data_IF_709846381152
#
_entry.id   IF_709846381152
#
_cell.length_a   1.000
_cell.length_b   1.000
_cell.length_c   1.000
_cell.angle_alpha   90.00
_cell.angle_beta   90.00
_cell.angle_gamma   90.00
#
_symmetry.space_group_name_H-M   'P 1'
#
loop_
_entity.id
_entity.type
_entity.pdbx_description
1 polymer ?
#
# COMPACT_ATOMS: atom_id res chain seq x y z
N UNK A 1 -10.34 -16.00 -6.45
CA UNK A 1 -9.82 -16.15 -5.01
C UNK A 1 -8.61 -16.27 -5.51
N UNK A 2 -8.00 -15.46 -4.46
CA UNK A 2 -6.73 -14.91 -4.48
C UNK A 2 -5.85 -16.00 -3.32
N UNK A 3 -5.06 -16.68 -3.30
CA UNK A 3 -4.56 -17.56 -2.01
C UNK A 3 -3.71 -16.55 -1.26
N UNK A 4 -3.61 -16.35 -0.07
CA UNK A 4 -2.32 -15.46 0.82
C UNK A 4 -1.90 -16.87 1.69
N UNK A 5 -0.40 -17.39 1.07
CA UNK A 5 0.33 -18.47 1.52
C UNK A 5 0.52 -17.79 3.43
N UNK A 6 0.45 -17.01 3.60
CA UNK A 6 0.37 -16.41 5.21
C UNK A 6 -0.18 -16.57 5.78
N UNK A 7 -1.49 -16.66 5.36
CA UNK A 7 -2.79 -16.84 6.32
C UNK A 7 -2.72 -17.85 7.42
N UNK A 8 -2.38 -17.71 8.56
CA UNK A 8 -2.34 -18.50 10.24
C UNK A 8 -3.57 -18.37 10.94
N UNK A 9 -3.85 -19.79 11.00
CA UNK A 9 -5.44 -19.51 11.08
C UNK A 9 -5.12 -20.59 12.62
N UNK A 10 -5.79 -20.23 13.54
CA UNK A 10 -6.27 -21.00 15.00
C UNK A 10 -7.20 -22.31 14.90
N UNK A 11 -8.30 -21.98 14.21
CA UNK A 11 -9.18 -22.34 14.51
C UNK A 11 -9.85 -23.37 13.48
N UNK A 12 -9.76 -24.60 13.06
CA UNK A 12 -9.84 -25.44 11.82
C UNK A 12 -11.42 -24.94 11.30
N UNK A 13 -11.90 -24.31 11.94
CA UNK A 13 -13.47 -23.64 10.87
C UNK A 13 -13.20 -22.32 10.72
N UNK A 14 -11.75 -21.65 10.42
CA UNK A 14 -11.42 -20.37 9.66
C UNK A 14 -11.02 -20.79 8.70
N UNK A 15 -10.72 -22.27 8.33
CA UNK A 15 -9.95 -22.30 7.59
C UNK A 15 -10.57 -22.92 6.13
N UNK A 16 -10.24 -22.43 4.46
CA UNK A 16 -10.81 -23.14 3.49
C UNK A 16 -10.17 -24.54 3.16
N UNK A 17 -11.32 -25.19 3.07
CA UNK A 17 -10.64 -26.52 3.32
C UNK A 17 -10.78 -27.16 1.61
N UNK A 18 -9.82 -27.86 1.09
CA UNK A 18 -9.44 -28.09 -0.31
C UNK A 18 -9.67 -29.57 -0.28
N UNK A 19 -11.14 -30.12 -0.56
CA UNK A 19 -11.08 -31.61 -0.96
C UNK A 19 -10.87 -32.25 -2.30
N UNK A 20 -9.84 -33.05 -2.31
CA UNK A 20 -9.33 -33.26 -3.49
C UNK A 20 -8.98 -34.94 -3.44
N UNK A 21 -8.87 -36.24 -4.22
CA UNK A 21 -9.05 -37.14 -4.78
C UNK A 21 -7.34 -37.46 -4.89
N UNK A 22 -6.85 -37.59 -3.43
CA UNK A 22 -5.21 -38.17 -3.43
C UNK A 22 -4.02 -37.30 -3.80
N UNK A 23 -4.36 -35.79 -2.98
CA UNK A 23 -3.19 -34.59 -3.16
C UNK A 23 -2.17 -35.31 -2.47
N UNK A 24 -0.92 -35.61 -2.19
CA UNK A 24 0.31 -35.46 -1.56
C UNK A 24 1.06 -34.43 -2.48
N UNK A 25 1.36 -33.49 -2.45
CA UNK A 25 2.28 -32.48 -2.96
C UNK A 25 3.87 -32.73 -1.55
N UNK A 26 5.07 -33.23 -1.75
CA UNK A 26 6.36 -33.39 -1.07
C UNK A 26 6.79 -32.26 -0.94
N UNK A 27 6.19 -31.27 -1.83
CA UNK A 27 7.35 -30.36 -2.26
C UNK A 27 5.99 -29.11 -1.37
N UNK A 28 7.26 -28.10 -1.22
CA UNK A 28 6.47 -26.48 -0.45
C UNK A 28 6.18 -26.19 -1.39
N UNK A 29 4.76 -25.17 -1.44
CA UNK A 29 4.73 -24.44 -2.67
C UNK A 29 5.74 -23.47 -3.16
N UNK A 30 6.13 -23.43 -4.02
CA UNK A 30 7.42 -22.36 -4.59
C UNK A 30 6.94 -21.16 -4.44
N UNK A 31 7.63 -20.99 -3.75
CA UNK A 31 7.93 -18.67 -3.48
C UNK A 31 8.63 -18.48 -4.61
N UNK A 32 8.67 -17.42 -4.92
CA UNK A 32 9.34 -16.85 -5.82
C UNK A 32 10.07 -16.59 -5.22
N UNK A 33 11.77 -16.26 -5.35
CA UNK A 33 12.73 -16.42 -4.73
C UNK A 33 12.45 -14.58 -4.82
N UNK A 34 12.94 -14.08 -3.54
CA UNK A 34 13.11 -12.85 -2.89
C UNK A 34 14.35 -12.40 -3.12
N UNK A 35 14.99 -10.97 -3.41
CA UNK A 35 16.29 -10.69 -3.56
C UNK A 35 16.21 -10.42 -2.11
N UNK A 36 17.08 -10.51 -0.90
CA UNK A 36 17.29 -9.63 0.36
C UNK A 36 17.47 -8.33 0.06
N UNK A 37 16.59 -7.40 0.35
CA UNK A 37 16.51 -5.74 0.43
C UNK A 37 17.46 -5.38 1.14
N UNK A 38 18.01 -4.23 0.83
CA UNK A 38 18.90 -3.69 2.19
C UNK A 38 18.23 -3.37 3.56
N UNK A 39 18.95 -3.91 4.56
CA UNK A 39 18.70 -4.10 5.78
C UNK A 39 18.25 -2.49 6.51
N UNK A 40 18.54 -1.33 6.02
CA UNK A 40 18.61 -0.03 6.06
C UNK A 40 16.91 0.26 5.75
N UNK A 41 16.19 0.80 6.80
CA UNK A 41 14.56 1.05 6.24
C UNK A 41 14.90 2.27 6.48
N UNK A 42 14.72 3.28 5.04
CA UNK A 42 14.27 4.43 4.92
C UNK A 42 13.27 4.94 5.84
N UNK A 43 13.56 6.28 6.71
CA UNK A 43 12.09 6.67 7.38
C UNK A 43 12.02 7.59 6.04
N UNK A 44 10.81 7.49 5.77
CA UNK A 44 9.94 8.35 4.07
C UNK A 44 8.98 9.50 4.62
N UNK A 45 9.08 10.50 4.62
CA UNK A 45 8.09 11.50 4.99
C UNK A 45 6.92 12.09 4.18
N UNK A 46 5.89 11.68 4.23
CA UNK A 46 4.71 12.41 3.19
C UNK A 46 3.55 13.22 3.86
N UNK A 47 3.48 14.32 2.24
CA UNK A 47 2.85 15.61 2.91
C UNK A 47 1.73 15.60 1.76
N UNK A 48 0.33 15.90 1.22
CA UNK A 48 -0.71 16.02 0.88
C UNK A 48 -0.87 17.38 0.56
N UNK A 49 -1.00 18.03 -0.51
CA UNK A 49 -1.82 19.57 -0.48
C UNK A 49 -2.93 19.60 -1.50
N UNK A 50 -3.34 20.26 -1.23
CA UNK A 50 -4.79 20.93 -2.02
C UNK A 50 -4.82 22.51 -1.86
N UNK A 51 -4.70 23.14 -3.14
CA UNK A 51 -5.47 24.29 -3.39
C UNK A 51 -6.09 24.66 -4.49
N UNK A 52 -6.71 25.91 -4.70
CA UNK A 52 -6.95 26.72 -5.66
C UNK A 52 -6.45 27.12 -6.57
N UNK A 53 -5.47 27.05 -7.58
CA UNK A 53 -5.35 28.34 -8.12
C UNK A 53 -6.13 30.13 -8.37
N UNK A 54 -5.31 30.68 -8.55
CA UNK A 54 -5.73 31.69 -8.92
C UNK A 54 -6.75 31.73 -10.25
N UNK A 55 -6.73 30.98 -10.96
CA UNK A 55 -7.73 30.82 -12.01
C UNK A 55 -9.01 29.96 -11.47
N UNK A 56 -8.72 29.51 -10.46
CA UNK A 56 -10.36 28.97 -10.05
C UNK A 56 -9.79 27.34 -10.23
N UNK A 57 -9.23 26.90 -10.46
CA UNK A 57 -8.37 25.03 -10.95
C UNK A 57 -8.66 24.34 -9.62
N UNK A 58 -8.98 23.47 -9.21
CA UNK A 58 -8.00 22.45 -8.09
C UNK A 58 -7.10 22.48 -8.82
N UNK A 59 -6.07 22.34 -7.73
CA UNK A 59 -4.97 21.66 -7.86
C UNK A 59 -4.41 20.97 -6.44
N UNK A 60 -4.31 19.48 -6.45
CA UNK A 60 -3.55 18.61 -5.61
C UNK A 60 -2.03 18.25 -5.93
N UNK A 61 -1.30 17.65 -4.63
CA UNK A 61 0.12 17.23 -4.87
C UNK A 61 0.39 16.06 -3.45
N UNK A 62 1.06 15.63 -4.14
CA UNK A 62 1.72 14.62 -2.97
C UNK A 62 3.43 14.86 -3.17
N UNK A 63 4.08 14.74 -1.86
CA UNK A 63 5.47 15.27 -1.84
C UNK A 63 6.12 14.29 -0.47
N UNK A 64 7.27 13.54 -1.09
CA UNK A 64 7.97 12.39 -0.97
C UNK A 64 9.08 13.29 -0.21
N UNK A 65 9.76 13.27 1.13
CA UNK A 65 10.79 13.39 1.81
C UNK A 65 11.61 12.60 2.18
N UNK A 66 12.99 11.87 2.42
CA UNK A 66 13.99 11.20 3.13
C UNK A 66 15.11 11.59 3.97
N UNK A 67 15.50 12.65 3.14
CA UNK A 67 16.69 13.09 3.70
C UNK A 67 17.55 14.40 2.59
N UNK A 68 18.17 15.37 3.10
CA UNK A 68 18.72 16.35 2.14
C UNK A 68 19.47 15.72 1.15
N UNK A 69 19.54 16.21 -0.15
CA UNK A 69 20.25 15.52 -0.79
C UNK A 69 19.48 14.18 -2.06
N UNK A 70 18.44 13.63 -0.87
CA UNK A 70 18.13 12.06 -1.36
C UNK A 70 17.49 12.10 -2.65
N UNK A 71 18.09 11.57 -3.58
CA UNK A 71 17.26 11.06 -5.13
C UNK A 71 15.74 11.15 -5.23
N UNK A 72 15.17 10.50 -3.98
CA UNK A 72 13.83 9.77 -3.95
C UNK A 72 12.87 11.28 -3.36
N UNK A 73 13.09 12.29 -3.22
CA UNK A 73 12.70 13.92 -2.62
C UNK A 73 12.03 13.99 -4.17
N UNK A 74 10.76 13.56 -3.85
CA UNK A 74 10.00 14.50 -5.30
C UNK A 74 8.77 15.18 -4.84
N UNK A 75 8.29 16.00 -5.75
CA UNK A 75 7.20 16.31 -5.37
C UNK A 75 6.06 15.24 -6.73
N UNK A 76 4.60 15.09 -6.32
CA UNK A 76 3.77 13.98 -7.14
C UNK A 76 2.57 14.89 -7.27
N UNK A 77 2.61 14.58 -8.83
CA UNK A 77 1.39 15.60 -9.34
C UNK A 77 0.14 14.31 -8.61
N UNK A 78 -1.37 14.74 -8.84
CA UNK A 78 -2.37 14.09 -8.61
C UNK A 78 -3.36 14.30 -9.83
N UNK A 79 -3.87 13.72 -10.62
CA UNK A 79 -4.95 13.43 -11.65
C UNK A 79 -5.77 14.59 -11.33
N UNK A 80 -6.15 15.23 -11.85
CA UNK A 80 -7.52 15.92 -12.00
C UNK A 80 -8.79 15.65 -11.09
N UNK A 81 -9.37 14.30 -11.88
CA UNK A 81 -10.42 13.59 -11.00
C UNK A 81 -10.35 13.14 -9.60
N UNK A 82 -8.84 13.19 -9.18
CA UNK A 82 -8.48 12.78 -7.86
C UNK A 82 -7.93 13.99 -6.81
N UNK A 83 -8.36 15.04 -7.23
CA UNK A 83 -7.75 16.30 -6.69
C UNK A 83 -8.10 16.57 -4.87
N UNK A 84 -7.79 15.76 -4.05
CA UNK A 84 -7.68 15.86 -2.85
C UNK A 84 -6.69 15.71 -2.05
N UNK A 85 -6.58 16.38 -1.04
CA UNK A 85 -5.28 16.60 0.16
C UNK A 85 -4.70 15.24 0.28
N UNK A 86 -5.56 14.51 0.71
CA UNK A 86 -5.69 12.85 0.87
C UNK A 86 -5.16 11.84 -0.62
N UNK A 87 -5.75 11.95 -1.76
CA UNK A 87 -5.17 11.49 -2.77
C UNK A 87 -3.99 12.33 -3.24
N UNK A 88 -3.08 13.30 -2.53
CA UNK A 88 -1.89 13.67 -3.06
C UNK A 88 -1.12 12.85 -2.16
N UNK A 89 -1.19 12.15 -0.52
CA UNK A 89 -0.74 11.51 0.01
C UNK A 89 -0.31 10.01 -0.41
N UNK A 90 -1.55 9.73 -0.94
CA UNK A 90 -1.88 8.50 -1.29
C UNK A 90 -1.12 7.84 -2.97
N UNK A 91 -0.86 9.04 -3.39
CA UNK A 91 -0.24 8.66 -4.38
C UNK A 91 1.27 9.11 -4.48
N UNK A 92 1.72 9.81 -3.23
CA UNK A 92 3.05 9.64 -2.87
C UNK A 92 3.57 8.40 -2.28
N UNK A 93 2.61 7.80 -1.41
CA UNK A 93 3.30 6.18 -0.77
C UNK A 93 3.02 5.13 -2.24
N UNK A 94 2.16 5.74 -2.87
CA UNK A 94 2.39 4.36 -4.07
C UNK A 94 3.54 4.82 -4.98
N UNK A 95 3.43 5.72 -4.93
CA UNK A 95 5.06 5.64 -6.09
C UNK A 95 6.38 5.61 -4.88
N UNK A 96 6.29 5.66 -3.36
CA UNK A 96 7.90 5.11 -3.37
C UNK A 96 7.43 3.63 -2.89
N UNK A 97 6.39 3.10 -2.92
CA UNK A 97 6.01 1.90 -2.51
C UNK A 97 6.56 0.76 -4.18
N UNK A 98 6.16 1.62 -5.65
CA UNK A 98 6.09 0.86 -6.78
C UNK A 98 7.98 1.19 -7.00
N UNK A 99 8.39 1.97 -5.98
CA UNK A 99 10.04 2.57 -6.75
C UNK A 99 10.89 1.89 -5.56
N UNK A 100 10.94 1.52 -4.46
CA UNK A 100 11.45 0.64 -3.83
C UNK A 100 11.07 -1.08 -3.76
N UNK A 101 12.68 -1.60 -4.21
CA UNK A 101 12.32 -2.68 -4.47
C UNK A 101 11.33 -3.65 -2.76
N UNK A 102 10.61 -4.44 -3.48
CA UNK A 102 9.68 -5.66 -3.24
C UNK A 102 10.21 -5.90 -1.52
N UNK A 103 11.14 -6.38 -1.31
CA UNK A 103 11.83 -7.28 -0.48
C UNK A 103 12.48 -5.62 0.66
N UNK A 104 12.70 -4.63 0.36
CA UNK A 104 13.14 -3.41 1.37
C UNK A 104 11.67 -3.25 2.13
N UNK A 105 12.15 -3.33 3.74
CA UNK A 105 11.58 -2.68 4.50
C UNK A 105 10.78 -1.31 4.02
N UNK A 106 9.96 -0.54 4.00
CA UNK A 106 9.48 0.97 4.24
C UNK A 106 8.57 1.30 5.62
N UNK A 107 9.32 2.15 6.15
CA UNK A 107 8.72 3.37 7.32
C UNK A 107 8.06 4.50 6.85
N UNK A 108 6.95 4.81 6.74
CA UNK A 108 6.46 6.20 5.97
C UNK A 108 6.00 6.80 7.79
N UNK A 109 6.39 8.05 7.34
CA UNK A 109 5.30 9.39 8.12
C UNK A 109 4.65 9.91 7.48
N UNK A 110 3.21 10.03 8.00
CA UNK A 110 1.95 10.86 7.10
C UNK A 110 1.45 11.78 8.37
N UNK A 111 1.15 12.59 8.02
CA UNK A 111 1.07 13.60 9.09
C UNK A 111 -1.02 13.77 8.82
N UNK A 112 -1.19 13.08 8.20
CA UNK A 112 -2.93 12.82 7.77
C UNK A 112 -3.47 11.59 8.80
N UNK A 113 -3.91 11.39 9.75
CA UNK A 113 -5.06 10.62 10.68
C UNK A 113 -5.80 10.04 9.82
N UNK A 114 -5.75 10.49 8.92
CA UNK A 114 -7.23 9.71 8.00
C UNK A 114 -6.63 8.88 7.02
N UNK A 115 -5.65 9.58 6.15
CA UNK A 115 -4.52 8.40 5.44
C UNK A 115 -3.62 7.28 6.20
N UNK A 116 -3.90 7.63 7.43
CA UNK A 116 -2.94 6.46 8.59
C UNK A 116 -4.00 5.20 8.43
N UNK A 117 -5.52 5.97 9.20
CA UNK A 117 -6.57 5.19 9.62
C UNK A 117 -6.92 3.97 8.10
N UNK A 118 -7.26 4.91 7.54
CA UNK A 118 -7.35 4.19 5.51
C UNK A 118 -6.25 2.66 5.60
N UNK A 119 -5.36 3.06 5.34
CA UNK A 119 -4.50 2.44 5.73
C UNK A 119 -4.06 1.05 6.53
N UNK A 120 -4.26 1.24 7.57
CA UNK A 120 -4.41 0.12 8.63
C UNK A 120 -5.48 -0.29 9.69
N UNK A 121 -6.50 0.82 9.87
CA UNK A 121 -7.18 0.38 10.89
C UNK A 121 -8.52 0.09 10.23
N UNK A 122 -9.12 0.65 9.22
CA UNK A 122 -10.24 0.79 8.64
C UNK A 122 -10.11 -0.35 7.30
N UNK A 123 -8.86 -0.81 6.85
CA UNK A 123 -8.86 -1.56 5.63
C UNK A 123 -9.30 -2.63 5.72
N UNK A 124 -9.67 -3.58 6.67
CA UNK A 124 -10.57 -4.85 6.53
C UNK A 124 -12.24 -4.41 6.79
N UNK A 125 -12.72 -3.35 7.21
CA UNK A 125 -14.06 -3.19 6.93
C UNK A 125 -14.04 -2.45 5.02
N UNK A 126 -13.10 -1.98 4.76
CA UNK A 126 -13.45 -1.25 3.76
C UNK A 126 -13.40 -2.43 2.51
N UNK A 127 -12.63 -3.34 2.43
CA UNK A 127 -12.79 -4.84 2.07
C UNK A 127 -13.89 -5.21 1.78
N UNK A 128 -14.28 -5.33 3.42
CA UNK A 128 -15.76 -6.46 3.45
C UNK A 128 -16.81 -5.51 3.08
N UNK A 129 -17.01 -4.49 3.27
CA UNK A 129 -17.55 -3.27 2.33
C UNK A 129 -17.95 -2.73 0.63
N UNK A 130 -16.74 -3.86 0.47
CA UNK A 130 -16.66 -3.59 -1.57
C UNK A 130 -16.23 -2.41 -1.71
N UNK A 131 -15.76 -1.46 -0.37
CA UNK A 131 -15.17 -0.31 -1.32
C UNK A 131 -16.03 1.06 -1.14
N UNK A 132 -17.42 0.61 -0.68
CA UNK A 132 -18.60 1.57 -1.06
C UNK A 132 -18.60 2.83 -0.61
N UNK A 133 -19.11 4.58 -1.17
CA UNK A 133 -18.74 5.27 -0.68
C UNK A 133 -16.99 5.58 -0.37
N UNK A 134 -16.19 5.29 -0.95
CA UNK A 134 -14.60 5.19 -0.37
C UNK A 134 -14.42 6.41 -1.76
N UNK A 135 -13.75 7.64 -1.86
CA UNK A 135 -13.33 8.54 -2.90
C UNK A 135 -12.10 7.97 -3.23
N UNK A 136 -11.26 7.38 -2.57
CA UNK A 136 -9.77 7.00 -2.91
C UNK A 136 -9.78 5.78 -3.31
N UNK A 137 -10.94 4.87 -3.86
CA UNK A 137 -11.10 3.54 -3.83
C UNK A 137 -9.68 2.69 -4.55
N UNK A 138 -9.91 3.63 -5.47
CA UNK A 138 -8.55 2.82 -6.62
C UNK A 138 -7.10 3.24 -5.85
N UNK A 139 -7.21 3.85 -5.30
CA UNK A 139 -5.62 4.39 -4.65
C UNK A 139 -5.05 3.61 -3.53
N UNK A 140 -6.53 3.21 -2.53
CA UNK A 140 -6.47 2.68 -1.23
C UNK A 140 -6.56 0.80 -2.06
N UNK A 141 -7.16 0.42 -2.93
CA UNK A 141 -7.10 -0.63 -3.48
C UNK A 141 -5.93 -1.05 -3.90
N UNK A 142 -5.12 0.01 -4.97
CA UNK A 142 -3.68 -0.68 -5.17
C UNK A 142 -2.43 0.00 -4.36
N UNK A 143 -2.71 0.52 -3.41
CA UNK A 143 -1.73 0.45 -2.42
C UNK A 143 -1.76 -1.15 -1.32
N UNK A 144 -3.08 -1.19 -1.07
CA UNK A 144 -2.76 -2.35 -0.81
C UNK A 144 -2.77 -3.52 -1.31
N UNK A 145 -3.01 -4.03 -2.17
CA UNK A 145 -2.66 -5.09 -3.62
C UNK A 145 -0.71 -5.01 -3.00
N UNK A 146 -0.22 -3.64 -3.89
CA UNK A 146 1.23 -3.75 -3.54
C UNK A 146 1.44 -3.76 -2.60
N UNK A 147 0.96 -3.19 -1.45
CA UNK A 147 1.56 -3.80 0.17
C UNK A 147 1.66 -5.26 0.73
N UNK A 148 0.21 -5.88 0.05
CA UNK A 148 0.47 -7.65 -0.12
C UNK A 148 1.52 -8.17 -0.77
N UNK A 149 1.35 -8.08 -1.87
CA UNK A 149 2.56 -8.26 -2.64
C UNK A 149 3.81 -8.35 -2.27
N UNK A 150 4.23 -7.07 -1.50
CA UNK A 150 5.27 -7.13 -0.71
C UNK A 150 5.76 -7.82 0.33
N UNK A 151 4.81 -8.81 0.94
CA UNK A 151 4.95 -9.68 2.12
C UNK A 151 6.45 -9.78 2.34
N UNK A 152 7.24 -9.47 2.95
CA UNK A 152 7.80 -9.47 4.13
C UNK A 152 7.78 -10.88 5.13
N UNK A 153 8.59 -12.22 5.49
CA UNK A 153 8.47 -13.47 5.99
C UNK A 153 8.86 -11.96 7.91
N UNK A 154 7.56 -11.95 8.36
CA UNK A 154 7.64 -12.16 9.56
C UNK A 154 8.02 -13.15 10.25
#
# INVERSE_FOLDING_TARGET
>A
VVFDPNITVTSIANCFRVFVNNPRSKHAADQMPQELGDPSVPTVYVAGAYKVSDSGDPCAGGGVWVSPGHRKNNPIGVPADLRTRTSGELTAILHVIQSTPQNSALKFIVNSKATVSKLTLNVHRLEANGWIGEKDRTLLTTIIAALRVRGTRT
#
